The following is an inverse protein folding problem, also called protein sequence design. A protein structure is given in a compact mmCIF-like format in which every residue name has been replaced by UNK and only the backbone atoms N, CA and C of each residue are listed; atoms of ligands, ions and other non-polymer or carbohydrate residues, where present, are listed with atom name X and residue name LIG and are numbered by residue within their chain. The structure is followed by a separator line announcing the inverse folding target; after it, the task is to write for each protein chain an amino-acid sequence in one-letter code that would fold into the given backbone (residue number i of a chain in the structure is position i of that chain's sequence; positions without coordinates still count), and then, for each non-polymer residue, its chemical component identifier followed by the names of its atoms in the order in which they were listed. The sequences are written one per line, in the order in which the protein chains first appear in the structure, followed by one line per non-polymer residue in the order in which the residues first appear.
data_IF_002100905148
#
_entry.id   IF_002100905148
#
_cell.length_a   1.000
_cell.length_b   1.000
_cell.length_c   1.000
_cell.angle_alpha   90.00
_cell.angle_beta   90.00
_cell.angle_gamma   90.00
#
_symmetry.space_group_name_H-M   'P 1'
#
loop_
_entity.id
_entity.type
_entity.pdbx_description
1 polymer ?
#
# COMPACT_ATOMS: atom_id res chain seq x y z
N UNK A 1 -6.77 -11.78 1.06
CA UNK A 1 -6.60 -12.71 -0.03
C UNK A 1 -6.90 -13.50 -0.34
N UNK A 2 -7.70 -13.43 -1.45
CA UNK A 2 -9.01 -14.76 -1.61
C UNK A 2 -8.17 -16.38 -1.74
N UNK A 3 -8.62 -17.20 -1.88
CA UNK A 3 -7.57 -18.38 -1.34
C UNK A 3 -7.28 -19.22 -2.67
N UNK A 4 -8.05 -18.80 -4.00
CA UNK A 4 -7.29 -19.20 -5.06
C UNK A 4 -6.36 -18.21 -6.04
N UNK A 5 -5.66 -17.43 -5.67
CA UNK A 5 -4.52 -16.15 -5.91
C UNK A 5 -3.44 -16.62 -5.19
N UNK A 6 -2.72 -17.00 -5.79
CA UNK A 6 -1.18 -17.05 -5.76
C UNK A 6 -0.71 -16.22 -4.42
N UNK A 7 0.05 -16.09 -3.45
CA UNK A 7 0.72 -15.05 -2.80
C UNK A 7 1.80 -15.89 -2.30
N UNK A 8 3.18 -14.69 -2.07
CA UNK A 8 3.99 -15.44 -1.38
C UNK A 8 4.77 -14.46 -0.76
N UNK A 9 5.25 -15.12 0.86
CA UNK A 9 6.01 -14.50 1.68
C UNK A 9 7.14 -14.07 0.76
N UNK A 10 7.42 -12.65 1.33
CA UNK A 10 8.66 -11.71 0.59
C UNK A 10 10.28 -12.59 0.62
N UNK A 11 10.14 -13.07 2.32
CA UNK A 11 11.51 -14.11 2.77
C UNK A 11 11.39 -15.04 1.60
N UNK A 12 10.30 -15.63 0.96
CA UNK A 12 10.54 -16.96 0.39
C UNK A 12 11.33 -16.32 -0.95
N UNK A 13 10.85 -15.27 -1.37
CA UNK A 13 11.29 -14.92 -2.60
C UNK A 13 12.41 -14.57 -2.11
N UNK A 14 13.16 -13.74 -1.43
CA UNK A 14 14.70 -13.68 -0.82
C UNK A 14 15.35 -14.84 -1.09
N UNK A 15 14.72 -15.66 -0.43
CA UNK A 15 15.47 -17.39 -0.24
C UNK A 15 15.58 -17.91 -1.72
N UNK A 16 14.57 -17.88 -1.87
CA UNK A 16 14.48 -18.30 -3.87
C UNK A 16 15.51 -17.62 -4.44
N UNK A 17 15.82 -16.50 -4.39
CA UNK A 17 16.75 -15.47 -4.81
C UNK A 17 18.45 -16.00 -4.59
N UNK A 18 18.44 -15.66 -3.19
CA UNK A 18 19.60 -16.18 -2.78
C UNK A 18 20.23 -17.76 -3.22
N UNK A 19 19.01 -18.66 -3.05
CA UNK A 19 19.49 -19.98 -3.96
C UNK A 19 20.13 -20.13 -5.19
N UNK A 20 19.30 -19.27 -6.15
CA UNK A 20 19.79 -19.12 -7.63
C UNK A 20 21.08 -17.83 -7.80
N UNK A 21 21.36 -17.45 -6.50
CA UNK A 21 22.54 -16.38 -6.80
C UNK A 21 24.03 -17.46 -5.90
N UNK A 22 23.86 -18.35 -5.16
CA UNK A 22 24.58 -19.14 -5.05
C UNK A 22 24.64 -20.57 -6.26
N UNK A 23 23.58 -21.01 -6.25
CA UNK A 23 24.02 -22.04 -7.37
C UNK A 23 25.04 -21.27 -9.07
N UNK A 24 24.53 -19.80 -9.42
CA UNK A 24 25.30 -18.85 -9.80
C UNK A 24 26.90 -19.15 -9.42
N UNK A 25 27.20 -18.66 -8.34
CA UNK A 25 28.91 -18.53 -7.76
C UNK A 25 29.20 -20.49 -7.85
N UNK A 26 28.27 -20.98 -7.47
CA UNK A 26 29.23 -22.40 -7.80
C UNK A 26 29.57 -22.56 -9.28
N UNK A 27 28.79 -22.46 -9.97
CA UNK A 27 29.54 -22.52 -11.84
C UNK A 27 29.88 -21.49 -12.36
N UNK A 28 30.65 -20.40 -11.49
CA UNK A 28 31.09 -19.21 -11.93
C UNK A 28 30.35 -18.53 -12.87
N UNK A 29 28.85 -18.19 -13.11
CA UNK A 29 28.12 -17.98 -14.05
C UNK A 29 27.42 -16.99 -13.71
N UNK A 30 27.11 -15.52 -14.49
CA UNK A 30 26.28 -14.42 -14.54
C UNK A 30 25.17 -15.19 -14.16
N UNK A 31 24.08 -14.36 -13.64
CA UNK A 31 22.53 -14.65 -13.15
C UNK A 31 21.54 -13.01 -14.04
N UNK A 32 21.37 -13.47 -14.18
CA UNK A 32 19.54 -11.94 -14.24
C UNK A 32 18.55 -12.96 -13.94
N UNK A 33 18.11 -11.93 -12.40
CA UNK A 33 16.89 -12.13 -11.70
C UNK A 33 15.88 -11.38 -12.22
N UNK A 34 14.76 -11.95 -13.37
CA UNK A 34 13.59 -11.17 -13.76
C UNK A 34 12.41 -11.88 -12.84
N UNK A 35 12.11 -10.54 -12.00
CA UNK A 35 10.97 -10.87 -11.12
C UNK A 35 9.57 -10.07 -11.65
N UNK A 36 8.22 -11.20 -12.38
CA UNK A 36 7.14 -10.54 -12.25
C UNK A 36 5.90 -10.44 -11.63
N UNK A 37 6.29 -10.12 -10.44
CA UNK A 37 5.47 -10.38 -9.12
C UNK A 37 5.82 -8.86 -8.49
N UNK A 38 4.55 -8.25 -7.81
CA UNK A 38 4.76 -6.50 -7.25
C UNK A 38 4.13 -6.51 -5.96
N UNK A 39 3.89 -5.76 -4.88
CA UNK A 39 2.76 -5.85 -4.15
C UNK A 39 2.43 -3.99 -4.28
N UNK A 40 1.58 -3.21 -3.33
CA UNK A 40 1.27 -2.40 -3.43
C UNK A 40 1.38 -1.99 -1.83
N UNK A 41 2.10 -2.96 -0.96
CA UNK A 41 2.34 -2.90 0.34
C UNK A 41 3.59 -1.94 0.88
N UNK A 42 3.56 -0.95 1.63
CA UNK A 42 4.92 0.16 1.59
C UNK A 42 4.81 1.26 1.16
N UNK A 43 5.96 2.05 1.82
CA UNK A 43 5.68 3.50 1.04
C UNK A 43 5.83 4.04 -0.54
N UNK A 44 6.20 2.72 -1.29
CA UNK A 44 6.51 3.28 -3.20
C UNK A 44 7.28 3.77 -2.93
N UNK A 45 8.11 3.90 -2.10
CA UNK A 45 10.12 4.20 -1.69
C UNK A 45 10.87 3.27 -1.91
N UNK A 46 12.13 3.42 -1.63
CA UNK A 46 12.95 2.07 -1.13
C UNK A 46 12.77 1.48 0.46
N UNK A 47 12.14 1.70 0.67
CA UNK A 47 11.93 0.85 2.60
C UNK A 47 11.81 -0.44 2.34
N UNK A 48 11.48 -1.61 1.39
CA UNK A 48 10.98 -2.70 2.08
C UNK A 48 12.27 -3.67 1.71
N UNK A 49 12.11 -4.74 2.60
CA UNK A 49 13.64 -5.17 2.84
C UNK A 49 13.90 -5.98 1.19
N UNK A 50 12.82 -6.43 0.98
CA UNK A 50 13.04 -7.11 -0.63
C UNK A 50 13.32 -6.16 -1.68
N UNK A 51 13.20 -5.00 -1.60
CA UNK A 51 14.08 -3.78 -2.91
C UNK A 51 15.20 -3.46 -2.42
N UNK A 52 15.76 -3.59 -0.85
CA UNK A 52 16.63 -3.01 -0.07
C UNK A 52 18.26 -4.59 -0.84
N UNK A 53 17.12 -5.61 -0.63
CA UNK A 53 17.87 -6.86 -1.13
C UNK A 53 18.48 -6.70 -2.49
N UNK A 54 17.68 -6.77 -3.58
CA UNK A 54 17.79 -6.51 -4.65
C UNK A 54 18.16 -5.29 -4.74
N UNK A 55 18.86 -4.44 -4.30
CA UNK A 55 19.52 -3.30 -4.48
C UNK A 55 21.03 -3.87 -4.60
N UNK A 56 21.08 -4.88 -3.08
CA UNK A 56 22.63 -4.79 -3.19
C UNK A 56 23.06 -5.75 -4.06
N UNK A 57 22.32 -7.19 -4.07
CA UNK A 57 22.53 -7.93 -5.38
C UNK A 57 23.01 -7.39 -6.55
N UNK A 58 21.92 -6.13 -7.11
CA UNK A 58 22.41 -5.80 -8.14
C UNK A 58 23.32 -5.00 -8.15
N UNK A 59 24.21 -4.55 -6.93
CA UNK A 59 25.81 -3.75 -7.33
C UNK A 59 26.72 -5.21 -7.29
N UNK A 60 26.48 -6.40 -7.30
CA UNK A 60 27.60 -7.06 -7.26
C UNK A 60 27.90 -7.69 -8.75
N UNK A 61 29.16 -7.68 -9.22
CA UNK A 61 29.40 -8.24 -10.69
C UNK A 61 28.98 -8.98 -11.10
N UNK A 62 28.52 -9.56 -12.23
CA UNK A 62 27.63 -10.18 -13.01
C UNK A 62 26.38 -10.60 -12.46
N UNK A 63 25.79 -9.75 -11.98
CA UNK A 63 24.13 -9.63 -11.97
C UNK A 63 23.55 -8.48 -12.25
N UNK A 64 22.50 -9.03 -12.56
CA UNK A 64 21.56 -8.17 -12.98
C UNK A 64 20.17 -8.28 -12.24
N UNK A 65 19.33 -7.68 -12.06
CA UNK A 65 17.54 -7.52 -11.39
C UNK A 65 16.77 -6.65 -12.74
N UNK A 66 16.11 -7.45 -13.23
CA UNK A 66 14.96 -6.92 -13.90
C UNK A 66 13.36 -7.28 -13.56
N UNK A 67 12.72 -5.81 -13.13
CA UNK A 67 11.62 -5.84 -12.43
C UNK A 67 10.21 -5.18 -13.37
N UNK A 68 9.54 -5.64 -12.70
CA UNK A 68 7.54 -4.73 -13.66
C UNK A 68 7.61 -4.28 -13.02
N UNK A 69 7.04 -3.19 -13.09
CA UNK A 69 6.34 -1.83 -12.55
C UNK A 69 4.66 -2.07 -12.22
N UNK A 70 4.37 -2.86 -12.44
CA UNK A 70 2.79 -3.80 -11.97
C UNK A 70 1.74 -2.92 -12.86
N UNK A 71 1.12 -3.20 -12.80
CA UNK A 71 -0.40 -2.86 -13.25
C UNK A 71 -1.68 -1.72 -12.79
N UNK A 72 -0.80 -1.32 -11.78
CA UNK A 72 -2.03 -0.60 -11.06
C UNK A 72 -2.22 0.96 -11.63
N UNK A 73 -1.62 1.32 -12.25
CA UNK A 73 -2.41 3.01 -12.69
C UNK A 73 -3.47 3.17 -12.90
N UNK A 74 -4.19 2.14 -13.97
CA UNK A 74 -5.26 2.50 -13.39
C UNK A 74 -6.86 1.67 -12.98
N UNK A 75 -6.50 0.72 -11.80
CA UNK A 75 -6.77 0.81 -11.05
C UNK A 75 -7.57 0.70 -10.08
N UNK A 76 -7.12 2.72 -9.96
CA UNK A 76 -8.22 3.72 -8.64
C UNK A 76 -7.46 3.07 -7.42
N UNK A 77 -6.03 2.03 -6.85
CA UNK A 77 -5.77 1.27 -5.87
C UNK A 77 -5.08 2.60 -5.05
N UNK A 78 -4.78 3.74 -5.55
CA UNK A 78 -3.61 5.03 -5.16
C UNK A 78 -4.87 6.20 -4.83
N UNK A 79 -4.75 6.75 -3.59
CA UNK A 79 -5.14 8.29 -3.00
C UNK A 79 -4.01 8.78 -2.55
N UNK A 80 -4.03 10.19 -3.36
CA UNK A 80 -3.36 11.43 -2.50
C UNK A 80 -4.51 12.10 -2.09
N UNK A 81 -3.92 12.16 -0.44
CA UNK A 81 -4.55 13.18 0.40
C UNK A 81 -4.09 14.19 0.45
N UNK A 82 -4.36 15.86 0.72
CA UNK A 82 -4.10 16.90 1.31
C UNK A 82 -5.31 17.20 1.88
N UNK A 83 -4.39 17.52 3.11
CA UNK A 83 -5.46 18.03 4.49
C UNK A 83 -4.90 19.75 4.54
N UNK A 84 -5.89 20.64 4.03
CA UNK A 84 -5.23 22.34 4.35
C UNK A 84 -5.03 22.60 5.84
N UNK A 85 -4.19 23.46 6.38
CA UNK A 85 -4.36 24.33 7.59
C UNK A 85 -5.78 24.89 8.06
N UNK A 86 -5.59 24.05 9.35
CA UNK A 86 -6.72 24.87 10.10
C UNK A 86 -7.46 23.61 10.99
N UNK A 87 -7.77 23.87 12.18
CA UNK A 87 -8.32 22.77 12.98
C UNK A 87 -9.63 22.27 12.48
N UNK A 88 -10.58 22.67 11.71
CA UNK A 88 -11.22 21.74 11.41
C UNK A 88 -11.29 21.61 9.71
N UNK A 89 -9.85 21.82 9.19
CA UNK A 89 -9.88 21.02 7.85
C UNK A 89 -9.61 19.62 7.84
N UNK A 90 -10.13 18.97 6.52
CA UNK A 90 -9.79 17.31 6.70
C UNK A 90 -9.97 17.18 5.16
N UNK A 91 -9.52 16.50 4.90
CA UNK A 91 -9.61 15.52 3.31
C UNK A 91 -10.83 14.18 3.73
N UNK A 92 -11.67 14.18 2.60
CA UNK A 92 -12.48 13.11 2.53
C UNK A 92 -11.98 11.86 1.57
N UNK A 93 -11.20 10.56 2.41
CA UNK A 93 -11.51 9.48 1.02
C UNK A 93 -12.45 8.74 1.21
N UNK A 94 -13.29 8.62 -0.41
CA UNK A 94 -14.15 7.61 -0.23
C UNK A 94 -13.63 6.17 -0.82
N UNK A 95 -14.12 5.34 -0.57
CA UNK A 95 -13.68 4.07 -0.70
C UNK A 95 -14.97 3.04 -1.41
N UNK A 96 -15.24 3.09 -2.49
CA UNK A 96 -16.13 2.00 -2.97
C UNK A 96 -15.43 0.43 -2.53
N UNK A 97 -16.48 -0.33 -1.95
CA UNK A 97 -16.45 -1.82 -1.42
C UNK A 97 -17.03 -2.39 -2.19
N UNK A 98 -17.06 -3.21 -2.90
CA UNK A 98 -17.36 -4.33 -3.91
C UNK A 98 -18.05 -5.53 -3.47
N UNK A 99 -19.16 -5.89 -3.94
CA UNK A 99 -19.74 -6.98 -3.22
C UNK A 99 -19.21 -8.14 -3.38
N UNK A 100 -19.12 -9.37 -2.30
CA UNK A 100 -18.39 -10.50 -1.80
C UNK A 100 -16.99 -10.30 -1.65
N UNK A 101 -16.70 -9.26 -1.47
CA UNK A 101 -15.01 -8.63 -0.60
C UNK A 101 -15.41 -9.14 0.97
N UNK A 102 -14.37 -9.98 1.02
CA UNK A 102 -14.24 -10.42 2.58
C UNK A 102 -13.54 -9.39 3.61
N UNK A 103 -12.18 -8.69 2.70
CA UNK A 103 -11.67 -8.09 3.56
C UNK A 103 -10.63 -8.16 2.84
N UNK A 104 -9.63 -6.39 3.53
CA UNK A 104 -8.40 -6.14 2.56
C UNK A 104 -7.55 -5.56 3.94
N UNK A 105 -6.65 -4.75 2.92
CA UNK A 105 -5.93 -4.03 4.00
C UNK A 105 -5.38 -2.88 3.62
N UNK A 106 -5.36 -1.53 4.01
CA UNK A 106 -5.57 -0.60 3.57
C UNK A 106 -4.22 0.01 4.14
N UNK A 107 -3.06 0.67 3.52
CA UNK A 107 -2.05 1.09 4.02
C UNK A 107 -2.20 2.82 3.65
N UNK A 108 -2.27 3.56 4.86
CA UNK A 108 -1.73 4.96 4.86
C UNK A 108 -0.30 5.41 5.45
N UNK A 109 -0.11 6.47 4.65
CA UNK A 109 1.44 6.87 4.98
C UNK A 109 1.46 8.29 4.85
N UNK A 110 2.50 9.21 5.96
CA UNK A 110 2.27 10.02 6.35
C UNK A 110 3.74 10.41 6.39
N UNK A 111 3.69 11.91 6.73
CA UNK A 111 5.21 12.50 7.02
C UNK A 111 5.11 12.67 8.81
N UNK A 112 6.40 12.62 9.36
CA UNK A 112 6.35 12.89 10.85
C UNK A 112 6.80 13.95 10.71
N UNK A 113 6.54 14.93 11.85
CA UNK A 113 5.86 14.49 13.45
C UNK A 113 4.42 14.83 13.15
N UNK A 114 3.41 14.83 11.38
CA UNK A 114 2.21 14.80 11.67
C UNK A 114 1.07 13.90 12.73
N UNK A 115 0.10 14.56 13.14
CA UNK A 115 -0.85 13.77 13.84
C UNK A 115 -1.89 13.66 13.24
N UNK A 116 -2.44 12.30 12.85
CA UNK A 116 -3.54 12.25 12.15
C UNK A 116 -4.58 11.86 13.20
N UNK A 117 -6.14 12.57 12.91
CA UNK A 117 -6.79 11.84 13.26
C UNK A 117 -8.44 11.94 11.99
N UNK A 118 -9.14 10.46 12.05
CA UNK A 118 -9.75 10.11 11.23
C UNK A 118 -11.30 10.15 12.14
N UNK A 119 -12.41 10.25 10.82
CA UNK A 119 -13.60 9.98 11.17
C UNK A 119 -14.05 8.54 10.15
N UNK A 120 -14.79 7.55 10.62
CA UNK A 120 -15.36 7.34 9.81
C UNK A 120 -17.32 6.81 9.48
N UNK A 121 -17.47 6.56 8.24
CA UNK A 121 -19.19 6.92 7.72
C UNK A 121 -19.02 5.34 7.19
N UNK A 122 -19.65 4.35 7.32
CA UNK A 122 -20.22 3.20 6.34
C UNK A 122 -21.10 3.83 5.93
N UNK A 123 -21.79 2.10 4.78
CA UNK A 123 -22.42 2.87 3.78
C UNK A 123 -24.04 3.53 4.12
N UNK A 124 -24.59 2.28 5.52
CA UNK A 124 -25.58 2.77 5.65
C UNK A 124 -25.63 3.70 7.08
N UNK A 125 -24.62 4.37 7.25
CA UNK A 125 -24.72 5.52 8.02
C UNK A 125 -23.81 5.67 8.93
N UNK A 126 -23.91 4.57 9.92
CA UNK A 126 -23.03 4.75 10.80
C UNK A 126 -21.67 5.26 11.01
N UNK A 127 -21.52 5.79 12.00
CA UNK A 127 -20.09 6.90 12.36
C UNK A 127 -19.87 6.65 13.28
N UNK A 128 -18.29 6.27 13.52
CA UNK A 128 -17.06 6.60 14.16
C UNK A 128 -16.57 8.25 13.97
N UNK A 129 -17.04 8.75 15.36
CA UNK A 129 -16.79 9.79 15.81
C UNK A 129 -15.28 10.36 15.64
N UNK A 130 -14.84 11.79 15.34
CA UNK A 130 -13.13 11.90 15.17
C UNK A 130 -12.36 10.93 16.42
N UNK A 131 -11.43 10.68 15.67
CA UNK A 131 -10.46 9.28 17.17
C UNK A 131 -9.07 9.87 16.31
N UNK A 132 -8.22 9.72 17.28
CA UNK A 132 -7.00 9.75 16.69
C UNK A 132 -6.23 8.54 16.37
N UNK A 133 -5.54 8.53 15.16
CA UNK A 133 -5.33 7.51 14.30
C UNK A 133 -3.53 6.78 14.60
N UNK A 134 -3.10 7.72 15.61
CA UNK A 134 -1.58 7.55 15.78
C UNK A 134 -1.96 6.91 17.19
N UNK A 135 -2.64 6.03 17.86
CA UNK A 135 -2.86 5.95 19.32
C UNK A 135 -1.55 4.81 19.37
N UNK A 136 -1.25 4.53 20.37
CA UNK A 136 -0.37 3.42 21.44
C UNK A 136 -1.26 1.60 20.72
N UNK A 137 -0.91 0.84 20.53
CA UNK A 137 -1.45 -0.49 20.13
C UNK A 137 -3.01 -0.18 19.52
N UNK A 138 -3.65 -1.30 19.06
CA UNK A 138 -4.36 -1.66 18.57
C UNK A 138 -6.05 -1.10 18.20
N UNK A 139 -6.40 -0.14 17.59
CA UNK A 139 -7.93 0.57 17.93
C UNK A 139 -8.41 -0.92 17.11
N UNK A 140 -9.92 -0.80 17.72
CA UNK A 140 -11.30 -1.70 16.71
C UNK A 140 -12.47 -1.80 16.75
N UNK A 141 -13.06 -1.19 16.08
CA UNK A 141 -14.04 -0.46 15.36
C UNK A 141 -15.23 -1.44 14.82
N UNK A 142 -16.16 -1.92 15.50
CA UNK A 142 -17.52 -2.65 15.33
C UNK A 142 -18.85 -2.40 14.83
N UNK A 143 -18.93 -2.40 13.40
CA UNK A 143 -20.27 -1.71 12.37
C UNK A 143 -21.38 -3.12 13.23
N UNK A 144 -22.19 -2.76 14.03
CA UNK A 144 -22.93 -3.87 14.39
C UNK A 144 -24.19 -4.26 13.47
N UNK A 145 -24.21 -2.71 12.39
CA UNK A 145 -25.56 -3.12 11.33
C UNK A 145 -25.28 -3.46 9.77
N UNK A 146 -23.88 -3.15 9.83
CA UNK A 146 -22.88 -3.66 8.56
C UNK A 146 -22.32 -5.25 8.65
N UNK A 147 -21.92 -5.10 9.85
CA UNK A 147 -21.50 -7.05 10.67
C UNK A 147 -20.08 -6.66 9.77
N UNK A 148 -20.02 -5.03 10.22
CA UNK A 148 -18.06 -5.17 9.67
C UNK A 148 -17.14 -4.72 10.95
N UNK A 149 -16.10 -5.30 10.97
CA UNK A 149 -14.52 -4.87 11.77
C UNK A 149 -14.05 -4.21 10.83
N UNK A 150 -13.70 -3.32 11.71
CA UNK A 150 -11.95 -2.34 10.79
C UNK A 150 -10.77 -2.36 12.42
N UNK A 151 -10.29 -2.75 11.93
CA UNK A 151 -8.22 -2.68 12.93
C UNK A 151 -7.75 -1.97 12.15
N UNK A 152 -7.33 -1.11 13.71
CA UNK A 152 -6.39 0.26 12.71
C UNK A 152 -4.90 0.15 13.70
N UNK A 153 -3.78 -0.56 12.56
CA UNK A 153 -2.62 -0.36 13.90
C UNK A 153 -1.78 1.18 13.13
N UNK A 154 -0.91 1.36 14.46
CA UNK A 154 0.04 2.72 13.73
C UNK A 154 1.68 2.42 14.17
N UNK A 155 1.94 2.48 13.15
CA UNK A 155 3.40 2.61 13.78
C UNK A 155 4.22 4.33 13.30
N UNK A 156 4.37 5.05 14.10
CA UNK A 156 4.60 6.45 13.93
C UNK A 156 5.96 6.79 13.57
N UNK A 157 6.68 5.71 13.43
CA UNK A 157 8.25 6.28 12.91
C UNK A 157 8.13 4.65 12.47
N UNK A 158 8.12 4.17 11.12
CA UNK A 158 8.53 3.02 10.50
C UNK A 158 9.76 3.00 10.33
N UNK A 159 10.87 1.82 10.58
CA UNK A 159 11.92 2.15 10.95
C UNK A 159 12.81 1.71 9.43
N UNK A 160 12.29 1.21 8.49
CA UNK A 160 13.01 1.48 7.04
C UNK A 160 12.79 2.99 6.45
N UNK A 161 11.79 3.37 6.58
CA UNK A 161 11.57 4.41 5.78
C UNK A 161 11.79 5.91 6.60
N UNK A 162 11.11 6.15 8.11
CA UNK A 162 11.66 7.38 8.72
C UNK A 162 9.86 7.89 8.64
N UNK A 163 8.71 7.10 8.03
CA UNK A 163 7.63 7.82 7.13
C UNK A 163 6.29 6.83 9.03
N UNK A 164 5.48 7.98 8.85
CA UNK A 164 4.40 7.10 9.75
C UNK A 164 3.82 6.22 8.87
N UNK A 165 3.21 4.64 9.58
CA UNK A 165 2.31 3.97 9.05
C UNK A 165 1.72 3.63 9.56
N UNK A 166 0.47 3.59 9.17
CA UNK A 166 -1.46 3.22 9.46
C UNK A 166 -1.95 2.05 8.51
N UNK A 167 -2.43 1.04 9.39
CA UNK A 167 -2.91 0.10 8.88
C UNK A 167 -4.42 0.06 8.71
N UNK A 168 -5.17 -0.04 7.97
CA UNK A 168 -6.73 -0.11 8.27
C UNK A 168 -6.78 -1.66 7.89
N UNK A 169 -7.29 -2.45 8.64
CA UNK A 169 -8.17 -4.20 7.70
C UNK A 169 -9.38 -3.97 8.65
N UNK A 170 -9.64 -4.15 7.32
CA UNK A 170 -10.92 -4.08 6.81
C UNK A 170 -11.61 -5.47 6.78
N UNK A 171 -12.22 -5.67 7.73
CA UNK A 171 -12.69 -7.72 8.05
C UNK A 171 -14.76 -7.39 7.65
N UNK A 172 -14.97 -8.51 6.54
CA UNK A 172 -15.97 -8.57 6.18
C UNK A 172 -16.67 -7.23 6.14
N UNK A 173 -16.20 -6.33 4.93
CA UNK A 173 -16.53 -5.40 4.90
C UNK A 173 -18.34 -5.17 3.93
N UNK A 174 -19.28 -4.31 4.50
CA UNK A 174 -20.05 -4.50 3.44
C UNK A 174 -20.16 -3.31 2.28
N UNK A 175 -21.00 -3.83 1.58
CA UNK A 175 -20.67 -3.28 0.32
C UNK A 175 -20.92 -2.12 -0.14
N UNK A 176 -20.76 -0.87 -0.54
CA UNK A 176 -20.96 0.61 -1.05
C UNK A 176 -19.73 1.13 -0.72
N UNK A 177 -20.33 2.74 -0.36
CA UNK A 177 -19.38 3.84 -0.07
C UNK A 177 -19.30 4.22 1.28
N UNK A 178 -17.71 3.55 1.78
CA UNK A 178 -17.35 4.17 2.94
C UNK A 178 -16.41 5.45 2.58
N UNK A 179 -16.69 6.10 3.72
CA UNK A 179 -15.67 7.46 4.01
C UNK A 179 -15.14 7.64 5.39
N UNK A 180 -13.85 8.03 5.15
CA UNK A 180 -12.66 8.10 5.73
C UNK A 180 -12.34 9.65 5.74
N UNK A 181 -12.50 10.14 6.87
CA UNK A 181 -12.11 12.03 6.56
C UNK A 181 -11.11 11.62 7.75
N UNK A 182 -9.93 12.51 7.36
CA UNK A 182 -8.63 12.42 7.31
C UNK A 182 -8.62 14.04 7.85
N UNK A 183 -8.01 13.98 9.32
CA UNK A 183 -7.94 15.75 10.06
C UNK A 183 -6.53 15.94 10.38
N UNK A 184 -5.95 16.65 10.20
CA UNK A 184 -4.96 17.28 10.85
C UNK A 184 -4.78 17.86 12.39
N UNK A 185 -4.13 17.62 13.07
CA UNK A 185 -3.99 18.70 14.47
C UNK A 185 -3.14 19.34 14.63
N UNK A 186 -2.62 20.16 13.83
CA UNK A 186 -1.87 21.41 13.55
C UNK A 186 -2.62 22.67 12.82
N UNK A 187 -2.78 23.43 13.33
CA UNK A 187 -3.76 24.44 12.89
C UNK A 187 -2.99 25.05 11.81
N UNK A 188 -1.27 25.29 12.11
CA UNK A 188 -0.65 26.23 11.35
C UNK A 188 0.27 25.20 10.42
N UNK A 189 -0.24 24.20 9.56
CA UNK A 189 -0.16 23.31 8.76
C UNK A 189 -0.81 22.35 8.21
N UNK A 190 -0.33 22.90 6.79
CA UNK A 190 -0.77 21.59 5.67
C UNK A 190 -0.59 20.14 5.79
N UNK A 191 -1.09 19.12 5.04
CA UNK A 191 -0.49 17.84 5.65
C UNK A 191 -0.65 16.67 4.12
N UNK A 192 0.05 16.49 3.75
CA UNK A 192 0.05 15.47 2.79
C UNK A 192 -0.16 13.94 2.98
N UNK A 193 -0.76 13.20 2.34
CA UNK A 193 -0.58 11.37 2.99
C UNK A 193 -0.79 10.70 1.40
N UNK A 194 -0.32 9.45 1.24
CA UNK A 194 -0.79 8.81 0.79
C UNK A 194 -1.46 7.48 1.54
N UNK A 195 -2.57 7.13 0.42
CA UNK A 195 -2.70 5.78 0.99
C UNK A 195 -3.08 4.39 -0.50
N UNK A 196 -2.78 3.48 -0.11
CA UNK A 196 -2.66 2.30 -1.05
C UNK A 196 -3.82 1.52 -0.48
N UNK A 197 -4.80 0.23 -1.87
CA UNK A 197 -5.11 -0.47 -1.33
C UNK A 197 -4.42 -1.78 -1.98
N UNK A 198 -4.77 -3.20 -1.48
CA UNK A 198 -3.81 -4.03 -2.31
C UNK A 198 -4.11 -3.80 -4.07
N UNK A 199 -2.99 -4.84 -4.18
CA UNK A 199 -3.11 -4.84 -5.98
C UNK A 199 -4.62 -5.74 -5.88
N UNK A 200 -4.71 -5.41 -7.50
CA UNK A 200 -5.99 -5.79 -8.45
C UNK A 200 -6.09 -7.30 -7.96
N UNK A 201 -5.14 -8.27 -7.72
CA UNK A 201 -5.26 -10.01 -8.05
C UNK A 201 -6.02 -10.12 -6.38
N UNK A 202 -5.88 -9.09 -5.26
CA UNK A 202 -6.05 -9.65 -3.74
C UNK A 202 -7.48 -8.80 -3.12
N UNK A 203 -8.06 -8.26 -4.64
CA UNK A 203 -9.43 -7.31 -4.23
C UNK A 203 -10.27 -7.88 -5.21
N UNK A 204 -11.63 -7.75 -4.80
CA UNK A 204 -12.47 -7.57 -5.67
C UNK A 204 -12.74 -6.20 -6.93
N UNK A 205 -12.86 -6.95 -7.88
CA UNK A 205 -12.66 -5.76 -9.26
C UNK A 205 -13.48 -4.50 -8.65
N UNK A 206 -14.34 -4.73 -7.99
CA UNK A 206 -15.51 -3.16 -7.62
C UNK A 206 -14.84 -2.43 -6.50
N UNK A 207 -13.90 -2.86 -5.90
CA UNK A 207 -13.13 -2.09 -4.17
C UNK A 207 -12.32 -1.24 -5.05
N UNK A 208 -12.08 -0.01 -4.47
CA UNK A 208 -11.59 0.71 -5.34
C UNK A 208 -11.47 2.43 -4.63
N UNK A 209 -10.84 3.36 -4.77
CA UNK A 209 -10.76 4.82 -4.43
C UNK A 209 -12.15 5.57 -5.54
N UNK A 210 -13.10 6.37 -5.00
CA UNK A 210 -14.01 7.11 -6.10
C UNK A 210 -13.17 8.13 -6.52
N UNK A 211 -12.12 8.83 -6.11
CA UNK A 211 -11.09 9.91 -6.15
C UNK A 211 -9.67 9.18 -6.55
N UNK A 212 -9.39 8.63 -7.25
CA UNK A 212 -7.71 7.72 -7.57
C UNK A 212 -6.75 8.71 -7.57
N UNK A 213 -5.45 8.77 -7.54
CA UNK A 213 -4.74 9.26 -7.98
C UNK A 213 -3.84 8.15 -8.89
N UNK A 214 -3.68 8.44 -10.23
CA UNK A 214 -3.17 7.80 -10.94
C UNK A 214 -1.46 7.72 -10.78
N UNK A 215 -0.68 8.71 -10.38
CA UNK A 215 0.37 8.76 -10.02
C UNK A 215 1.03 7.60 -9.03
N UNK A 216 1.88 7.54 -8.94
CA UNK A 216 2.90 6.71 -7.47
C UNK A 216 2.40 5.35 -7.25
N UNK A 217 1.50 4.90 -8.46
CA UNK A 217 1.43 3.50 -8.41
C UNK A 217 2.26 2.31 -8.92
N UNK A 218 3.98 2.22 -9.11
CA UNK A 218 4.79 1.65 -9.08
C UNK A 218 4.72 0.40 -7.94
N UNK A 219 4.76 -0.77 -8.26
CA UNK A 219 4.72 -1.47 -7.22
C UNK A 219 5.52 -2.26 -6.59
N UNK A 220 5.75 -2.56 -4.91
CA UNK A 220 7.09 -3.04 -4.81
C UNK A 220 7.26 -4.21 -5.21
N UNK A 221 8.93 -4.85 -5.56
CA UNK A 221 10.00 -3.91 -5.32
C UNK A 221 10.68 -2.77 -6.69
N UNK A 222 9.55 -2.47 -7.78
CA UNK A 222 9.75 -1.78 -8.80
C UNK A 222 10.76 -0.50 -8.84
N UNK A 223 10.63 0.12 -7.20
CA UNK A 223 11.62 1.56 -7.10
C UNK A 223 13.10 0.94 -6.74
N UNK A 224 13.58 -0.04 -6.82
CA UNK A 224 14.84 -0.92 -6.71
C UNK A 224 15.67 0.33 -7.72
N UNK A 225 16.47 1.23 -6.91
CA UNK A 225 17.84 1.78 -7.74
C UNK A 225 18.28 1.49 -8.92
N UNK A 226 18.93 0.23 -8.90
CA UNK A 226 20.25 -0.37 -9.83
C UNK A 226 19.24 -1.43 -10.43
N UNK A 227 18.25 -1.84 -9.98
CA UNK A 227 17.50 -2.84 -11.06
C UNK A 227 16.70 -2.20 -12.63
N UNK A 228 16.42 -2.88 -13.38
CA UNK A 228 16.11 -2.38 -15.18
C UNK A 228 14.55 -2.74 -14.19
N UNK A 229 13.85 -1.67 -14.66
CA UNK A 229 12.29 -1.78 -14.39
C UNK A 229 11.71 -1.32 -15.42
N UNK A 230 10.64 -2.00 -15.98
CA UNK A 230 10.31 -2.11 -17.59
C UNK A 230 9.13 -2.30 -17.39
N UNK A 231 8.10 -1.27 -18.12
CA UNK A 231 6.55 -1.21 -18.19
C UNK A 231 6.46 -1.57 -19.44
N UNK A 232 5.19 -1.83 -19.99
CA UNK A 232 4.52 -1.47 -21.04
C UNK A 232 3.87 -0.38 -21.12
N UNK A 233 3.40 0.19 -22.86
CA UNK A 233 2.98 1.24 -22.92
C UNK A 233 1.88 0.91 -24.24
N UNK A 234 0.90 1.26 -24.04
CA UNK A 234 -0.46 0.70 -25.00
C UNK A 234 0.18 1.75 -26.64
N UNK A 235 0.67 1.41 -27.46
CA UNK A 235 1.13 1.99 -29.05
C UNK A 235 -0.58 2.27 -29.67
N UNK A 236 -1.47 1.66 -29.58
CA UNK A 236 -3.18 1.87 -30.27
C UNK A 236 -3.33 3.53 -30.01
N UNK A 237 -3.25 3.94 -28.30
CA UNK A 237 -4.12 5.50 -28.51
C UNK A 237 -3.04 6.77 -28.97
N UNK A 238 -1.88 6.38 -29.33
CA UNK A 238 -0.92 7.95 -29.78
C UNK A 238 -1.19 7.74 -31.69
#
# INVERSE_FOLDING_TARGET
IPEDVPAYAESDIMLGIKFAESFAETFERPVVICLGIGSNSGNHGLGSGLAQYLNSLAQKRSRAVVLTTGNEGNAAHHFSGYVPEGEESYETVEIRVGEGEQGFLMEMWGKVPDTLFASIRTPGGEVVPRFRLTAEGSQTFSFIYERTRIIIDSILVEPNTGEELITFRFDAPTPGVWNIRVYNLGPDRSMQFHLWLPITQFLRRETYFLRPDPYTTLTDPSMTFRAVTVSSYNDANN
#
